data_IF_749732727954
#
_entry.id   IF_749732727954
#
_cell.length_a   1.000
_cell.length_b   1.000
_cell.length_c   1.000
_cell.angle_alpha   90.00
_cell.angle_beta   90.00
_cell.angle_gamma   90.00
#
_symmetry.space_group_name_H-M   'P 1'
#
loop_
_entity.id
_entity.type
_entity.pdbx_description
1 polymer ?
#
# COMPACT_ATOMS: atom_id res chain seq x y z
N UNK A 1 -18.16 25.62 -5.83
CA UNK A 1 -19.15 25.00 -4.55
C UNK A 1 -17.33 24.63 -3.95
N UNK A 2 -17.54 24.62 -2.23
CA UNK A 2 -16.44 24.67 -1.95
C UNK A 2 -16.16 22.86 -1.78
N UNK A 3 -14.64 23.06 -1.70
CA UNK A 3 -13.93 21.62 -1.82
C UNK A 3 -14.39 20.98 -0.38
N UNK A 4 -15.18 19.65 -0.77
CA UNK A 4 -15.80 19.15 0.96
C UNK A 4 -14.44 17.69 1.16
N UNK A 5 -14.61 17.48 2.22
CA UNK A 5 -13.32 15.87 2.74
C UNK A 5 -14.39 15.28 3.58
N UNK A 6 -14.85 14.54 2.87
CA UNK A 6 -15.29 13.13 3.60
C UNK A 6 -15.03 11.93 3.83
N UNK A 7 -14.96 11.34 5.77
CA UNK A 7 -14.46 9.62 5.32
C UNK A 7 -15.24 9.00 5.83
N UNK A 8 -14.76 8.11 5.33
CA UNK A 8 -16.79 7.06 5.44
C UNK A 8 -15.91 5.69 4.69
N UNK A 9 -17.14 4.84 4.43
CA UNK A 9 -17.18 3.60 4.13
C UNK A 9 -17.86 3.40 2.10
N UNK A 10 -17.87 2.73 1.99
CA UNK A 10 -18.40 2.10 0.07
C UNK A 10 -19.68 1.68 0.73
N UNK A 11 -20.90 2.15 0.29
CA UNK A 11 -21.54 1.18 0.32
C UNK A 11 -22.55 0.30 -0.69
N UNK A 12 -22.22 1.14 -2.20
CA UNK A 12 -22.45 -0.03 -3.31
C UNK A 12 -21.96 0.88 -4.58
N UNK A 13 -21.83 0.56 -5.52
CA UNK A 13 -21.33 0.73 -6.83
C UNK A 13 -21.72 0.41 -7.61
N UNK A 14 -22.07 1.11 -8.53
CA UNK A 14 -22.71 1.38 -9.88
C UNK A 14 -22.00 1.98 -11.10
N UNK A 15 -21.47 1.57 -12.03
CA UNK A 15 -21.09 2.30 -13.35
C UNK A 15 -22.06 3.39 -14.17
N UNK A 16 -22.06 4.19 -13.89
CA UNK A 16 -22.98 5.33 -14.80
C UNK A 16 -22.40 5.80 -16.21
N UNK A 17 -23.26 6.32 -16.97
CA UNK A 17 -22.74 7.23 -18.05
C UNK A 17 -23.36 8.43 -18.36
N UNK A 18 -22.33 9.62 -17.81
CA UNK A 18 -22.99 10.84 -18.04
C UNK A 18 -22.22 11.75 -18.60
N UNK A 19 -22.80 12.38 -19.70
CA UNK A 19 -22.58 13.23 -21.05
C UNK A 19 -21.64 12.44 -21.81
N UNK A 20 -21.38 11.02 -22.27
CA UNK A 20 -20.98 10.43 -22.96
C UNK A 20 -19.29 10.05 -21.66
N UNK A 21 -19.30 10.35 -20.89
CA UNK A 21 -18.37 9.31 -19.92
C UNK A 21 -18.73 8.54 -19.03
N UNK A 22 -17.93 7.48 -19.31
CA UNK A 22 -18.22 6.05 -17.77
C UNK A 22 -17.81 7.09 -16.42
N UNK A 23 -18.57 7.05 -15.72
CA UNK A 23 -18.00 7.33 -14.24
C UNK A 23 -18.66 6.04 -13.11
N UNK A 24 -17.71 5.73 -12.28
CA UNK A 24 -18.10 5.08 -11.25
C UNK A 24 -19.00 6.02 -9.75
N UNK A 25 -20.24 5.58 -9.39
CA UNK A 25 -21.09 6.15 -9.20
C UNK A 25 -20.85 5.30 -7.55
N UNK A 26 -20.24 5.76 -6.35
CA UNK A 26 -20.12 5.10 -5.31
C UNK A 26 -20.75 5.44 -4.34
N UNK A 27 -21.81 4.99 -3.64
CA UNK A 27 -22.87 5.10 -2.35
C UNK A 27 -21.85 4.82 -1.34
N UNK A 28 -21.70 5.84 -0.48
CA UNK A 28 -20.95 6.43 0.81
C UNK A 28 -21.71 6.65 2.07
N UNK A 29 -20.97 5.46 3.14
CA UNK A 29 -21.14 5.60 4.29
C UNK A 29 -20.63 6.98 4.79
N UNK A 30 -20.83 8.21 5.22
CA UNK A 30 -19.94 8.92 6.40
C UNK A 30 -19.99 8.74 7.86
N UNK A 31 -18.63 8.22 8.18
CA UNK A 31 -17.93 8.04 9.27
C UNK A 31 -17.51 8.51 10.48
N UNK A 32 -17.45 9.92 10.29
CA UNK A 32 -16.83 11.05 10.94
C UNK A 32 -17.40 12.49 10.72
N UNK A 33 -17.71 13.35 11.36
CA UNK A 33 -18.68 14.90 10.81
C UNK A 33 -17.41 15.12 9.99
N UNK A 34 -17.52 16.03 9.19
CA UNK A 34 -17.86 16.62 7.80
C UNK A 34 -17.66 18.17 8.09
N UNK A 35 -16.86 18.86 7.29
CA UNK A 35 -17.03 20.39 6.99
C UNK A 35 -17.72 20.61 5.80
N UNK A 36 -19.37 20.37 6.17
CA UNK A 36 -20.46 20.45 4.63
C UNK A 36 -21.10 21.46 4.85
N UNK A 37 -21.54 22.07 4.17
CA UNK A 37 -22.58 23.07 3.38
C UNK A 37 -23.33 23.17 4.20
N UNK A 38 -24.21 23.89 5.52
CA UNK A 38 -25.64 23.44 6.04
C UNK A 38 -26.36 23.45 5.33
N UNK A 39 -27.17 21.91 5.41
CA UNK A 39 -28.41 21.64 4.25
C UNK A 39 -28.09 20.23 4.10
N UNK A 40 -27.18 19.52 4.21
CA UNK A 40 -26.66 18.45 3.67
C UNK A 40 -26.65 17.57 4.58
N UNK A 41 -27.33 17.40 5.81
CA UNK A 41 -26.96 16.62 6.54
C UNK A 41 -27.43 14.80 6.61
N UNK A 42 -27.50 14.09 5.57
CA UNK A 42 -27.73 12.56 5.48
C UNK A 42 -26.42 12.32 5.51
N UNK A 43 -26.11 11.36 6.31
CA UNK A 43 -25.11 10.53 6.43
C UNK A 43 -24.46 9.58 5.14
N UNK A 44 -25.32 9.09 4.13
CA UNK A 44 -25.24 8.67 2.55
C UNK A 44 -24.87 9.70 2.17
N UNK A 45 -24.18 9.69 1.02
CA UNK A 45 -23.38 10.49 0.02
C UNK A 45 -22.91 9.90 -1.70
N UNK A 46 -23.18 10.25 -2.46
CA UNK A 46 -22.60 9.66 -4.06
C UNK A 46 -21.41 10.22 -4.33
N UNK A 47 -20.50 9.49 -4.68
CA UNK A 47 -18.99 9.94 -4.94
C UNK A 47 -19.40 9.74 -6.22
N UNK A 48 -19.34 10.53 -7.51
CA UNK A 48 -18.39 10.37 -8.56
C UNK A 48 -17.16 10.50 -9.04
N UNK A 49 -16.66 9.50 -9.57
CA UNK A 49 -15.00 9.43 -9.97
C UNK A 49 -15.08 8.87 -11.30
N UNK A 50 -14.16 9.27 -12.37
CA UNK A 50 -13.51 8.79 -13.22
C UNK A 50 -12.86 7.05 -12.82
N UNK A 51 -12.87 6.59 -14.05
CA UNK A 51 -12.05 5.54 -14.05
C UNK A 51 -10.42 5.55 -13.41
N UNK A 52 -10.13 6.18 -13.50
CA UNK A 52 -8.29 6.62 -13.55
C UNK A 52 -8.63 6.84 -11.51
N UNK A 53 -9.22 7.43 -11.09
CA UNK A 53 -9.46 7.79 -9.77
C UNK A 53 -9.98 6.62 -9.18
N UNK A 54 -10.46 5.90 -10.06
CA UNK A 54 -11.36 4.50 -9.19
C UNK A 54 -10.47 3.59 -9.29
N UNK A 55 -9.05 3.70 -10.39
CA UNK A 55 -8.53 2.51 -9.78
C UNK A 55 -7.02 2.76 -9.08
N UNK A 56 -6.61 4.03 -9.25
CA UNK A 56 -6.09 4.67 -7.55
C UNK A 56 -6.16 4.20 -6.42
N UNK A 57 -7.69 4.49 -6.37
CA UNK A 57 -8.26 4.02 -4.90
C UNK A 57 -8.46 2.81 -4.59
N UNK A 58 -8.88 1.99 -5.77
CA UNK A 58 -8.50 0.43 -5.78
C UNK A 58 -6.95 0.05 -5.66
N UNK A 59 -6.57 0.58 -5.97
CA UNK A 59 -4.34 0.20 -5.97
C UNK A 59 -4.22 0.37 -4.65
N UNK A 60 -4.50 1.63 -4.13
CA UNK A 60 -3.83 2.20 -2.55
C UNK A 60 -4.90 1.11 -1.61
N UNK A 61 -6.17 0.77 -1.51
CA UNK A 61 -6.62 -0.45 -0.64
C UNK A 61 -5.93 -1.67 -0.72
N UNK A 62 -5.68 -2.23 -2.18
CA UNK A 62 -4.72 -3.41 -2.18
C UNK A 62 -3.77 -3.62 -1.89
N UNK A 63 -2.73 -2.19 -2.49
CA UNK A 63 -1.56 -2.35 -1.78
C UNK A 63 -0.86 -2.57 -0.15
N UNK A 64 -1.69 -2.43 0.56
CA UNK A 64 -1.93 -2.40 2.12
C UNK A 64 -2.54 -4.00 2.59
N UNK A 65 -2.97 -4.53 1.90
CA UNK A 65 -3.23 -5.88 1.87
C UNK A 65 -4.93 -5.61 2.16
N UNK A 66 -5.65 -4.61 1.82
CA UNK A 66 -7.16 -5.02 2.01
C UNK A 66 -7.94 -5.25 1.05
N UNK A 67 -9.35 -5.31 1.44
CA UNK A 67 -10.52 -5.60 -0.17
C UNK A 67 -11.36 -3.89 0.30
N UNK A 68 -12.26 -3.60 -0.71
CA UNK A 68 -13.25 -2.57 -0.76
C UNK A 68 -14.02 -2.69 -0.06
N UNK A 69 -14.80 -4.07 0.61
CA UNK A 69 -15.74 -4.46 1.72
C UNK A 69 -15.25 -4.67 3.03
N UNK A 70 -13.52 -5.07 2.96
CA UNK A 70 -13.31 -5.26 4.24
C UNK A 70 -11.86 -3.58 4.63
N UNK A 71 -12.25 -2.54 3.62
CA UNK A 71 -11.61 -1.36 3.49
C UNK A 71 -12.09 -0.77 5.10
N UNK A 72 -10.84 -0.17 5.61
CA UNK A 72 -11.19 0.81 6.59
C UNK A 72 -11.91 2.23 5.86
N UNK A 73 -12.46 3.22 6.66
CA UNK A 73 -12.35 4.74 6.18
C UNK A 73 -11.57 5.03 5.34
N UNK A 74 -12.21 5.01 4.20
CA UNK A 74 -11.62 6.02 2.67
C UNK A 74 -12.00 7.83 2.74
N UNK A 75 -10.68 8.11 2.60
CA UNK A 75 -11.02 9.99 2.88
C UNK A 75 -11.19 9.92 1.01
N UNK A 76 -12.60 10.99 0.67
CA UNK A 76 -12.42 11.46 -0.32
C UNK A 76 -12.71 13.22 -0.61
N UNK A 77 -12.09 13.75 -0.96
CA UNK A 77 -11.76 15.06 -1.38
C UNK A 77 -12.55 15.21 -2.46
N UNK A 78 -13.44 16.02 -3.04
CA UNK A 78 -14.04 16.11 -4.34
C UNK A 78 -14.68 17.85 -3.98
N UNK A 79 -15.83 18.07 -5.04
CA UNK A 79 -16.88 19.30 -4.73
C UNK A 79 -17.78 18.75 -5.18
N UNK A 80 -18.74 19.61 -4.27
CA UNK A 80 -20.33 19.13 -4.24
C UNK A 80 -20.69 19.34 -5.59
N UNK A 81 -21.64 18.75 -6.53
CA UNK A 81 -22.50 19.41 -7.87
C UNK A 81 -24.08 18.50 -7.67
N UNK A 82 -24.54 19.53 -7.87
CA UNK A 82 -26.60 18.80 -8.55
C UNK A 82 -26.03 18.22 -9.64
N UNK A 83 -26.14 17.04 -9.65
CA UNK A 83 -26.05 16.27 -10.77
C UNK A 83 -27.11 15.74 -11.08
N UNK A 84 -28.30 15.26 -12.38
CA UNK A 84 -29.20 14.90 -12.59
C UNK A 84 -28.55 13.27 -13.13
N UNK A 85 -28.75 12.24 -11.68
CA UNK A 85 -28.39 10.89 -13.12
C UNK A 85 -29.51 10.23 -13.63
N UNK A 86 -28.96 8.87 -14.69
CA UNK A 86 -30.01 8.53 -15.68
C UNK A 86 -31.29 8.01 -14.83
N UNK A 87 -30.82 7.15 -13.43
CA UNK A 87 -31.15 5.95 -12.44
C UNK A 87 -31.76 7.20 -11.13
N UNK A 88 -33.03 7.24 -11.52
CA UNK A 88 -33.73 7.73 -10.31
C UNK A 88 -32.49 7.84 -8.51
N UNK A 89 -32.51 9.64 -8.48
CA UNK A 89 -31.16 9.52 -7.38
C UNK A 89 -32.48 9.78 -6.30
N UNK A 90 -31.78 8.93 -5.17
CA UNK A 90 -32.74 8.97 -3.43
C UNK A 90 -32.61 10.59 -2.86
N UNK A 91 -33.75 11.12 -3.30
CA UNK A 91 -33.92 12.60 -3.60
C UNK A 91 -33.50 12.91 -1.78
N UNK A 92 -32.56 13.89 -1.71
CA UNK A 92 -31.79 14.16 -0.72
C UNK A 92 -30.22 13.74 -0.37
N UNK A 93 -29.85 12.98 -1.46
CA UNK A 93 -28.39 12.91 -1.34
C UNK A 93 -27.37 13.13 -2.01
N UNK A 94 -26.49 13.77 -1.20
CA UNK A 94 -25.63 15.30 -1.95
C UNK A 94 -24.63 14.15 -2.80
N UNK A 95 -24.72 14.39 -4.16
CA UNK A 95 -23.33 14.23 -4.89
C UNK A 95 -22.00 14.79 -4.98
N UNK A 96 -20.97 14.37 -4.76
CA UNK A 96 -19.83 14.86 -4.62
C UNK A 96 -18.68 14.25 -6.05
N UNK A 97 -18.22 15.09 -6.76
CA UNK A 97 -17.21 14.88 -8.04
C UNK A 97 -15.86 15.15 -7.41
N UNK A 98 -15.46 13.60 -6.83
CA UNK A 98 -14.07 13.25 -6.49
C UNK A 98 -12.99 13.66 -7.01
N UNK A 99 -12.23 14.48 -6.13
CA UNK A 99 -10.97 15.28 -7.16
C UNK A 99 -9.91 14.52 -6.67
N UNK A 100 -9.75 13.71 -5.32
CA UNK A 100 -8.73 12.71 -5.08
C UNK A 100 -9.02 11.89 -3.73
N UNK A 101 -8.70 10.75 -3.66
CA UNK A 101 -9.05 9.80 -2.88
C UNK A 101 -7.81 9.50 -2.02
N UNK A 102 -7.95 9.14 -0.66
CA UNK A 102 -6.96 8.09 0.06
C UNK A 102 -6.90 7.18 0.80
N UNK A 103 -6.62 6.55 0.89
CA UNK A 103 -6.77 4.99 2.08
C UNK A 103 -5.50 4.64 2.71
N UNK A 104 -5.65 4.65 4.13
CA UNK A 104 -4.79 4.19 5.23
C UNK A 104 -5.18 2.56 5.76
N UNK A 105 -4.47 1.91 6.16
CA UNK A 105 -4.90 0.43 6.69
C UNK A 105 -4.81 1.32 8.19
N UNK A 106 -5.61 0.59 8.84
CA UNK A 106 -5.64 0.85 10.28
C UNK A 106 -4.57 0.77 11.47
N UNK A 107 -3.26 -0.26 10.95
CA UNK A 107 -2.23 -0.30 11.79
C UNK A 107 -1.32 0.64 11.88
N UNK A 108 -1.37 1.77 11.57
CA UNK A 108 -1.40 3.14 12.38
C UNK A 108 -1.95 3.78 12.81
N UNK A 109 -3.21 4.05 13.25
CA UNK A 109 -3.96 4.31 13.93
C UNK A 109 -3.74 4.73 15.59
N UNK A 110 -3.56 3.97 16.44
CA UNK A 110 -3.24 3.86 17.69
C UNK A 110 -1.66 4.77 18.00
N UNK A 111 -0.53 5.42 16.38
CA UNK A 111 0.20 6.12 16.86
C UNK A 111 -0.14 7.75 16.37
N UNK A 112 -1.51 7.81 15.20
CA UNK A 112 -1.85 9.14 14.61
C UNK A 112 -2.70 9.42 15.42
N UNK A 113 -3.35 8.88 15.89
CA UNK A 113 -5.11 9.77 16.83
C UNK A 113 -4.12 9.75 18.16
N UNK A 114 -3.13 9.83 18.68
CA UNK A 114 -2.78 10.57 19.72
C UNK A 114 -1.94 11.77 19.60
N UNK A 115 -1.01 12.26 18.40
CA UNK A 115 -1.03 13.53 17.86
C UNK A 115 -1.85 14.71 16.94
N UNK A 116 -2.79 14.76 17.73
CA UNK A 116 -2.96 16.15 17.19
C UNK A 116 -4.11 16.80 18.13
N UNK A 117 -3.68 18.23 18.64
CA UNK A 117 -4.03 19.07 18.58
C UNK A 117 -3.88 20.41 17.71
N UNK A 118 -4.87 21.24 16.76
CA UNK A 118 -4.90 22.43 16.28
C UNK A 118 -3.74 23.09 15.84
N UNK A 119 -3.82 23.34 14.33
CA UNK A 119 -3.81 24.64 14.14
C UNK A 119 -4.44 24.57 12.51
N UNK A 120 -5.44 25.09 11.99
CA UNK A 120 -5.68 26.03 11.35
C UNK A 120 -4.79 27.59 11.38
N UNK A 121 -4.96 28.01 10.00
CA UNK A 121 -4.44 29.27 10.29
C UNK A 121 -3.22 29.22 9.58
N UNK A 122 -3.04 29.57 7.96
CA UNK A 122 -2.60 30.36 6.89
C UNK A 122 -2.75 29.93 5.84
N UNK A 123 -3.20 31.24 5.02
CA UNK A 123 -3.58 31.21 3.76
C UNK A 123 -2.53 32.09 3.21
N UNK A 124 -2.48 32.05 2.02
CA UNK A 124 -1.58 32.88 0.64
C UNK A 124 -0.27 33.09 0.86
N UNK A 125 0.16 32.48 -0.07
CA UNK A 125 0.38 33.29 -1.28
C UNK A 125 0.64 32.52 -2.85
N UNK A 126 0.29 33.12 -3.62
CA UNK A 126 0.40 32.78 -5.35
C UNK A 126 1.75 32.25 -5.94
N UNK A 127 1.06 31.24 -6.46
CA UNK A 127 1.41 31.27 -8.62
C UNK A 127 2.60 31.38 -9.37
N UNK A 128 2.49 30.44 -9.97
CA UNK A 128 3.27 29.93 -11.60
C UNK A 128 4.49 30.11 -11.64
N UNK A 129 4.61 28.93 -11.83
CA UNK A 129 5.49 28.73 -13.69
C UNK A 129 5.46 27.89 -14.07
N UNK A 130 5.04 27.41 -14.48
CA UNK A 130 4.90 26.82 -16.35
C UNK A 130 5.26 25.35 -16.64
N UNK A 131 4.75 24.52 -16.83
CA UNK A 131 5.40 23.29 -17.44
C UNK A 131 5.01 23.69 -18.97
N UNK A 132 5.89 22.83 -20.19
CA UNK A 132 5.06 23.12 -21.66
C UNK A 132 5.12 21.72 -21.84
N UNK A 133 4.48 21.92 -22.93
CA UNK A 133 3.16 20.09 -23.33
C UNK A 133 4.06 19.38 -24.16
N UNK A 134 3.82 18.28 -23.85
CA UNK A 134 4.15 17.07 -24.75
C UNK A 134 3.05 15.96 -24.64
N UNK A 135 3.03 15.71 -26.15
CA UNK A 135 1.71 15.40 -26.75
C UNK A 135 1.11 14.24 -26.66
N UNK A 136 -0.27 14.29 -26.96
CA UNK A 136 -1.23 13.86 -26.90
C UNK A 136 -1.00 12.57 -28.26
N UNK A 137 -1.36 11.04 -27.65
CA UNK A 137 -1.50 9.92 -28.44
C UNK A 137 -2.68 8.72 -27.86
N UNK A 138 -3.61 9.35 -28.50
CA UNK A 138 -4.52 7.75 -28.98
C UNK A 138 -4.52 6.67 -28.25
N UNK A 139 -6.41 7.19 -27.18
CA UNK A 139 -6.97 6.30 -26.14
C UNK A 139 -7.66 5.51 -26.91
N UNK A 140 -7.67 5.27 -28.45
CA UNK A 140 -8.45 4.82 -29.05
C UNK A 140 -8.48 3.35 -28.86
N UNK A 141 -6.68 2.76 -28.79
CA UNK A 141 -6.09 1.87 -28.62
C UNK A 141 -5.59 0.74 -27.80
N UNK A 142 -5.96 1.16 -26.70
CA UNK A 142 -6.15 0.47 -25.34
C UNK A 142 -7.62 -0.31 -24.83
N UNK A 143 -8.69 0.36 -25.54
CA UNK A 143 -10.14 -0.45 -25.43
C UNK A 143 -10.19 -1.45 -26.05
N UNK A 144 -9.58 -1.33 -27.54
CA UNK A 144 -9.60 -2.38 -28.50
C UNK A 144 -8.41 -3.82 -27.88
N UNK A 145 -7.27 -3.55 -27.36
CA UNK A 145 -6.24 -4.28 -26.99
C UNK A 145 -6.94 -5.47 -25.72
N UNK A 146 -7.80 -4.41 -24.77
CA UNK A 146 -8.76 -5.18 -23.64
C UNK A 146 -9.52 -6.30 -24.17
N UNK A 147 -10.38 -5.80 -25.29
CA UNK A 147 -11.44 -6.61 -25.97
C UNK A 147 -10.67 -7.96 -26.55
N UNK A 148 -9.77 -7.69 -27.64
CA UNK A 148 -9.36 -8.67 -28.14
C UNK A 148 -8.23 -9.34 -27.01
N UNK A 149 -7.97 -9.07 -26.20
CA UNK A 149 -6.89 -10.03 -24.84
C UNK A 149 -8.21 -11.24 -24.32
N UNK A 150 -9.22 -10.58 -24.49
CA UNK A 150 -10.41 -11.25 -23.95
C UNK A 150 -10.76 -12.08 -24.83
N UNK A 151 -11.18 -11.95 -26.13
CA UNK A 151 -11.59 -13.05 -26.88
C UNK A 151 -10.56 -14.05 -27.07
N UNK A 152 -9.66 -14.05 -27.06
CA UNK A 152 -8.27 -14.43 -27.65
C UNK A 152 -7.98 -15.22 -26.26
N UNK A 153 -8.33 -15.44 -24.66
CA UNK A 153 -8.58 -15.71 -23.87
C UNK A 153 -9.21 -16.88 -23.65
N UNK A 154 -11.07 -16.38 -23.99
CA UNK A 154 -12.03 -17.26 -24.08
C UNK A 154 -11.55 -18.21 -25.36
N UNK A 155 -11.02 -18.04 -26.54
CA UNK A 155 -10.84 -19.36 -27.53
C UNK A 155 -9.45 -20.24 -27.30
N UNK A 156 -8.50 -19.43 -26.36
CA UNK A 156 -7.62 -20.78 -25.87
C UNK A 156 -8.01 -21.08 -24.42
N UNK A 157 -8.94 -21.15 -24.21
CA UNK A 157 -9.83 -21.32 -22.60
C UNK A 157 -8.44 -20.80 -21.68
N UNK A 158 -7.60 -19.69 -21.87
CA UNK A 158 -6.58 -19.21 -20.54
C UNK A 158 -5.75 -20.07 -20.91
N UNK A 159 -4.94 -20.92 -21.49
CA UNK A 159 -4.25 -21.64 -22.05
C UNK A 159 -3.35 -21.23 -22.87
N UNK A 160 -1.73 -20.58 -22.27
CA UNK A 160 -0.81 -20.56 -22.96
C UNK A 160 -0.02 -20.93 -23.83
N UNK A 161 -0.11 -20.44 -25.26
CA UNK A 161 0.83 -21.50 -26.38
C UNK A 161 1.87 -20.88 -26.14
N UNK A 162 2.88 -21.04 -25.19
CA UNK A 162 4.09 -20.86 -24.73
C UNK A 162 4.50 -22.07 -24.18
N UNK A 163 3.49 -22.18 -23.15
CA UNK A 163 4.20 -23.23 -22.18
C UNK A 163 3.24 -24.48 -21.64
N UNK A 164 1.70 -23.97 -22.21
CA UNK A 164 0.25 -25.15 -22.23
C UNK A 164 0.19 -24.79 -20.40
N UNK A 165 0.64 -23.53 -19.59
CA UNK A 165 0.00 -23.02 -18.41
C UNK A 165 -1.51 -22.81 -18.56
N UNK A 166 -2.57 -22.49 -17.90
CA UNK A 166 -3.57 -22.07 -17.74
C UNK A 166 -3.32 -20.89 -17.10
N UNK A 167 -4.09 -19.71 -17.50
CA UNK A 167 -3.67 -18.23 -16.77
C UNK A 167 -4.90 -17.89 -16.73
N UNK A 168 -5.29 -16.76 -15.98
CA UNK A 168 -6.22 -15.96 -15.90
C UNK A 168 -5.54 -14.65 -16.85
N UNK A 169 -6.92 -14.20 -17.50
CA UNK A 169 -7.08 -12.91 -18.47
C UNK A 169 -6.02 -11.63 -17.55
N UNK A 170 -6.08 -11.53 -16.39
CA UNK A 170 -5.25 -10.44 -16.06
C UNK A 170 -4.10 -10.27 -16.15
N UNK A 171 -3.63 -12.01 -16.47
CA UNK A 171 -1.55 -12.40 -16.08
C UNK A 171 -1.49 -12.53 -17.54
N UNK A 172 -1.64 -12.74 -18.76
CA UNK A 172 -1.63 -13.18 -19.85
C UNK A 172 -1.13 -12.06 -20.78
N UNK A 173 -0.41 -11.81 -21.62
CA UNK A 173 -0.45 -11.02 -22.57
C UNK A 173 -0.54 -11.61 -24.16
N UNK A 174 -0.62 -10.44 -25.14
CA UNK A 174 -1.00 -11.44 -26.45
C UNK A 174 0.43 -10.86 -27.38
N UNK A 175 1.02 -11.99 -27.99
CA UNK A 175 2.08 -11.94 -28.96
C UNK A 175 1.58 -12.65 -29.96
N UNK A 176 2.72 -12.39 -31.18
CA UNK A 176 2.61 -12.92 -32.53
C UNK A 176 3.45 -14.31 -32.42
N UNK A 177 2.66 -15.48 -32.78
CA UNK A 177 3.31 -16.95 -33.15
C UNK A 177 3.13 -17.12 -34.26
N UNK A 178 3.76 -17.40 -35.19
CA UNK A 178 3.90 -17.85 -36.50
C UNK A 178 2.97 -16.79 -37.52
N UNK A 179 2.83 -15.86 -37.12
CA UNK A 179 1.75 -14.52 -37.80
C UNK A 179 0.38 -14.95 -37.10
N UNK A 180 0.19 -15.36 -36.21
CA UNK A 180 -0.89 -15.70 -35.40
C UNK A 180 -1.11 -14.62 -34.03
N UNK A 181 -2.34 -14.10 -33.66
CA UNK A 181 -2.24 -13.34 -32.39
C UNK A 181 -2.55 -14.24 -31.37
N UNK A 182 -1.57 -14.77 -30.78
CA UNK A 182 -1.70 -15.87 -29.53
C UNK A 182 -1.49 -15.12 -27.41
N UNK A 183 -2.05 -15.84 -26.94
CA UNK A 183 -1.97 -15.22 -25.50
C UNK A 183 -0.47 -16.10 -25.27
N UNK A 184 0.10 -15.62 -24.22
CA UNK A 184 1.59 -15.77 -23.51
C UNK A 184 1.98 -15.77 -22.11
N UNK A 185 1.95 -16.27 -21.37
CA UNK A 185 1.79 -16.20 -19.52
C UNK A 185 3.23 -15.36 -19.42
N UNK A 186 3.27 -14.69 -18.15
CA UNK A 186 4.41 -13.92 -17.80
C UNK A 186 5.49 -14.76 -18.30
N UNK A 187 5.88 -15.86 -17.61
CA UNK A 187 7.40 -16.38 -17.77
C UNK A 187 7.45 -16.51 -19.43
N UNK A 188 6.86 -17.02 -20.12
CA UNK A 188 6.60 -17.09 -22.03
C UNK A 188 6.92 -15.59 -22.87
N UNK A 189 6.52 -14.78 -21.98
CA UNK A 189 6.39 -13.44 -22.18
C UNK A 189 7.70 -12.57 -22.42
N UNK A 190 8.26 -13.20 -21.23
CA UNK A 190 9.92 -12.84 -20.50
C UNK A 190 10.90 -13.88 -21.30
N UNK A 191 10.59 -14.94 -22.10
CA UNK A 191 11.50 -16.07 -22.17
C UNK A 191 11.77 -16.62 -21.29
N UNK A 192 11.07 -16.69 -20.19
CA UNK A 192 11.80 -18.17 -19.12
C UNK A 192 11.20 -19.20 -18.93
N UNK A 193 12.14 -19.93 -18.14
CA UNK A 193 11.56 -21.10 -18.60
C UNK A 193 10.47 -21.18 -16.97
N UNK A 194 9.39 -22.03 -17.00
CA UNK A 194 9.12 -22.38 -15.74
C UNK A 194 9.55 -23.13 -14.73
N UNK A 195 9.93 -22.48 -13.66
CA UNK A 195 10.59 -23.49 -12.28
C UNK A 195 10.14 -24.65 -11.98
N UNK A 196 11.03 -25.44 -11.46
CA UNK A 196 10.77 -26.81 -11.19
C UNK A 196 9.72 -26.70 -9.79
N UNK A 197 8.27 -26.55 -9.66
CA UNK A 197 7.74 -26.72 -7.88
C UNK A 197 8.36 -28.00 -6.95
N UNK A 198 8.21 -27.12 -5.74
CA UNK A 198 8.95 -27.82 -4.87
C UNK A 198 8.11 -27.48 -3.55
N UNK A 199 7.28 -28.26 -3.22
CA UNK A 199 6.78 -28.34 -1.79
C UNK A 199 7.46 -28.33 -0.79
N UNK A 200 7.58 -27.05 0.33
CA UNK A 200 8.28 -27.22 1.72
C UNK A 200 8.01 -28.29 2.87
N UNK A 201 8.45 -28.72 3.34
CA UNK A 201 8.55 -29.87 4.05
C UNK A 201 7.32 -29.77 5.19
N UNK A 202 7.40 -28.25 5.83
CA UNK A 202 6.53 -27.97 6.59
C UNK A 202 5.27 -28.00 6.33
N UNK A 203 5.16 -27.47 5.06
CA UNK A 203 3.89 -27.76 4.64
C UNK A 203 3.22 -28.90 4.31
N UNK A 204 4.46 -29.63 3.16
CA UNK A 204 3.47 -31.12 3.44
C UNK A 204 3.10 -32.15 4.25
N UNK A 205 3.79 -32.10 5.39
CA UNK A 205 3.49 -32.32 6.85
C UNK A 205 2.13 -31.92 7.44
N UNK A 206 1.93 -30.41 6.98
CA UNK A 206 1.12 -30.12 7.54
C UNK A 206 -0.63 -30.15 6.67
N UNK A 207 -0.15 -30.37 5.38
CA UNK A 207 -1.44 -30.70 4.64
C UNK A 207 -2.12 -32.17 4.58
N UNK A 208 -0.79 -32.90 4.72
CA UNK A 208 -0.77 -34.37 5.21
C UNK A 208 -1.75 -34.40 6.83
N UNK A 209 -1.66 -34.02 7.86
CA UNK A 209 -1.92 -34.11 9.15
C UNK A 209 -3.55 -33.15 8.99
N UNK A 210 -4.06 -32.08 8.09
CA UNK A 210 -4.90 -31.62 7.73
C UNK A 210 -5.97 -32.43 6.69
N UNK A 211 -5.36 -33.10 6.13
CA UNK A 211 -5.94 -33.74 5.21
C UNK A 211 -6.38 -34.97 5.31
N UNK A 212 -5.84 -35.89 6.22
CA UNK A 212 -5.23 -37.53 6.71
C UNK A 212 -4.98 -38.04 5.35
N UNK A 213 -4.10 -37.56 5.26
CA UNK A 213 -3.22 -38.52 3.82
C UNK A 213 -1.73 -38.90 3.88
N UNK A 214 -1.06 -39.35 3.30
CA UNK A 214 0.32 -39.67 3.10
C UNK A 214 1.71 -38.11 2.95
N UNK A 215 2.65 -37.78 3.56
CA UNK A 215 3.36 -36.77 3.02
C UNK A 215 3.44 -37.08 1.74
N UNK A 216 4.18 -38.13 0.87
CA UNK A 216 3.88 -38.57 -0.14
C UNK A 216 2.83 -38.01 -1.36
N UNK A 217 1.54 -38.56 -0.64
CA UNK A 217 0.73 -37.42 -1.65
C UNK A 217 0.24 -36.34 -1.53
N UNK A 218 0.53 -35.89 -0.20
CA UNK A 218 0.60 -34.37 0.11
C UNK A 218 1.38 -33.92 -0.64
N UNK A 219 2.64 -34.03 -1.08
CA UNK A 219 3.95 -33.61 -2.03
C UNK A 219 3.40 -33.59 -3.02
N UNK A 220 3.20 -34.62 -3.24
CA UNK A 220 2.66 -34.63 -4.96
C UNK A 220 1.47 -33.87 -5.62
N UNK A 221 0.45 -33.65 -4.57
CA UNK A 221 -0.68 -32.89 -4.71
C UNK A 221 -0.24 -30.95 -5.13
N UNK A 222 1.03 -30.88 -4.26
CA UNK A 222 1.08 -29.63 -4.22
C UNK A 222 2.29 -29.10 -5.18
N UNK A 223 2.91 -29.59 -5.64
CA UNK A 223 3.81 -29.84 -6.23
C UNK A 223 3.26 -29.68 -7.82
N UNK A 224 2.41 -30.92 -7.97
CA UNK A 224 1.53 -30.63 -9.46
C UNK A 224 0.20 -29.51 -8.98
N UNK A 225 -0.13 -29.39 -7.99
CA UNK A 225 -0.96 -27.94 -8.07
C UNK A 225 -1.05 -26.38 -9.04
N UNK A 226 0.95 -26.18 -9.34
CA UNK A 226 0.42 -25.21 -10.16
C UNK A 226 0.43 -25.49 -11.50
N UNK A 227 0.24 -26.61 -12.16
CA UNK A 227 0.48 -27.54 -13.23
C UNK A 227 -0.91 -27.99 -14.06
N UNK A 228 -1.57 -27.83 -12.77
CA UNK A 228 -3.04 -28.28 -13.08
C UNK A 228 -4.12 -27.09 -12.51
N UNK A 229 -3.91 -26.22 -11.82
CA UNK A 229 -4.61 -25.03 -12.08
C UNK A 229 -3.68 -23.35 -12.40
N UNK A 230 -4.69 -22.62 -12.48
CA UNK A 230 -4.43 -21.71 -13.33
C UNK A 230 -3.79 -20.64 -12.45
N UNK A 231 -2.50 -19.86 -13.32
CA UNK A 231 -1.63 -18.92 -12.45
C UNK A 231 -3.14 -17.49 -12.90
N UNK A 232 -3.53 -16.81 -11.57
CA UNK A 232 -4.05 -15.62 -11.47
C UNK A 232 -3.22 -14.54 -10.58
N UNK A 233 -2.49 -14.60 -10.30
CA UNK A 233 -1.65 -13.51 -10.04
C UNK A 233 0.49 -13.67 -10.04
N UNK A 234 0.72 -12.58 -11.08
CA UNK A 234 2.06 -12.57 -11.18
C UNK A 234 2.84 -11.28 -10.62
N UNK A 235 3.40 -11.31 -9.36
CA UNK A 235 4.13 -10.20 -8.70
C UNK A 235 5.56 -10.22 -8.86
N UNK A 236 6.06 -9.37 -8.23
CA UNK A 236 7.86 -9.24 -8.29
C UNK A 236 8.05 -10.16 -7.21
N UNK A 237 8.13 -11.17 -6.38
CA UNK A 237 8.54 -12.20 -5.58
C UNK A 237 7.91 -13.41 -5.69
N UNK A 238 6.47 -13.31 -6.13
CA UNK A 238 5.62 -14.31 -5.93
C UNK A 238 4.26 -14.48 -7.02
N UNK A 239 3.93 -15.88 -7.66
CA UNK A 239 2.95 -16.79 -8.08
C UNK A 239 2.01 -17.24 -7.62
N UNK A 240 0.78 -16.58 -8.01
CA UNK A 240 -0.03 -17.55 -7.38
C UNK A 240 -1.25 -18.27 -8.25
N UNK A 241 -1.27 -19.50 -8.07
CA UNK A 241 -1.73 -20.52 -8.47
C UNK A 241 -3.79 -20.84 -7.49
N UNK A 242 -4.85 -20.64 -8.45
CA UNK A 242 -6.08 -20.87 -7.44
C UNK A 242 -6.64 -22.07 -8.31
N UNK A 243 -7.32 -22.60 -8.05
CA UNK A 243 -8.51 -23.71 -8.51
C UNK A 243 -9.69 -23.11 -8.13
N UNK A 244 -10.80 -23.41 -8.96
CA UNK A 244 -11.78 -23.57 -9.46
C UNK A 244 -13.02 -24.77 -8.56
N UNK A 245 -12.16 -25.60 -8.12
CA UNK A 245 -11.99 -26.84 -7.65
C UNK A 245 -13.17 -26.41 -5.76
N UNK A 246 -14.79 -27.27 -6.35
CA UNK A 246 -15.42 -26.53 -4.92
C UNK A 246 -15.08 -28.31 -3.95
N UNK A 247 -14.67 -29.14 -4.46
CA UNK A 247 -14.70 -29.97 -3.82
C UNK A 247 -12.88 -30.22 -3.14
N UNK A 248 -12.15 -29.56 -4.09
CA UNK A 248 -10.56 -29.78 -3.41
C UNK A 248 -10.48 -28.89 -1.86
N UNK A 249 -9.45 -29.46 -1.36
CA UNK A 249 -9.42 -29.14 0.17
C UNK A 249 -8.35 -27.79 -0.14
N UNK A 250 -7.43 -27.65 -1.00
CA UNK A 250 -6.48 -26.59 -1.49
C UNK A 250 -7.19 -25.68 -2.57
N UNK A 251 -7.31 -24.16 -2.05
CA UNK A 251 -7.86 -22.86 -2.91
C UNK A 251 -6.89 -22.46 -3.88
N UNK A 252 -5.65 -22.37 -3.04
CA UNK A 252 -4.57 -21.45 -3.18
C UNK A 252 -3.61 -21.87 -3.05
N UNK A 253 -2.44 -21.79 -4.28
CA UNK A 253 -0.94 -21.83 -4.17
C UNK A 253 -0.34 -20.88 -4.03
N UNK A 254 0.46 -20.38 -3.40
CA UNK A 254 1.51 -19.23 -3.52
C UNK A 254 3.28 -19.84 -3.43
N UNK A 255 3.46 -19.47 -4.73
CA UNK A 255 4.87 -20.03 -5.20
C UNK A 255 5.88 -18.79 -5.13
N UNK A 256 7.17 -18.88 -5.25
CA UNK A 256 7.74 -17.68 -5.50
C UNK A 256 8.56 -18.04 -6.50
N UNK A 257 9.55 -17.37 -7.23
CA UNK A 257 9.92 -17.22 -8.39
C UNK A 257 10.85 -18.10 -9.07
N UNK A 258 11.46 -19.10 -7.95
CA UNK A 258 12.41 -20.20 -7.75
C UNK A 258 11.68 -21.41 -8.01
N UNK A 259 10.14 -21.59 -7.61
CA UNK A 259 9.44 -22.65 -7.88
C UNK A 259 9.18 -23.14 -6.08
N UNK A 260 9.42 -22.71 -5.16
CA UNK A 260 9.33 -23.33 -4.16
C UNK A 260 7.99 -22.33 -3.21
N UNK A 261 6.89 -23.62 -3.03
CA UNK A 261 5.75 -23.39 -2.68
C UNK A 261 5.68 -23.06 -1.16
N UNK A 262 5.55 -21.93 -0.39
CA UNK A 262 5.85 -21.17 0.73
C UNK A 262 4.48 -20.84 1.00
N UNK A 263 2.91 -21.37 0.82
CA UNK A 263 2.15 -20.77 1.40
C UNK A 263 0.76 -21.29 0.99
N UNK A 264 -0.06 -21.51 1.35
CA UNK A 264 -1.61 -21.79 0.75
C UNK A 264 -2.68 -21.29 1.52
N UNK A 265 -3.88 -21.36 0.91
CA UNK A 265 -5.09 -21.76 1.36
C UNK A 265 -6.06 -22.61 1.23
N UNK A 266 -6.31 -23.14 2.44
CA UNK A 266 -6.92 -24.73 2.86
C UNK A 266 -7.94 -24.04 3.04
N UNK A 267 -9.01 -24.94 2.57
CA UNK A 267 -10.80 -25.06 2.86
C UNK A 267 -10.72 -26.29 3.55
N UNK A 268 -11.48 -26.04 4.78
CA UNK A 268 -11.56 -27.51 5.77
C UNK A 268 -13.34 -26.98 5.97
N UNK A 269 -14.15 -27.20 5.45
CA UNK A 269 -15.53 -26.97 5.28
C UNK A 269 -15.93 -25.79 5.21
N UNK A 270 -16.47 -25.26 6.16
CA UNK A 270 -16.53 -23.63 6.43
C UNK A 270 -15.16 -22.59 6.42
N UNK A 271 -14.20 -23.01 6.80
CA UNK A 271 -13.25 -22.51 7.59
C UNK A 271 -11.70 -22.53 6.61
N UNK A 272 -11.11 -21.33 6.80
CA UNK A 272 -10.00 -21.05 6.05
C UNK A 272 -8.65 -21.21 6.93
N UNK A 273 -8.36 -22.08 6.45
CA UNK A 273 -6.80 -22.30 7.47
C UNK A 273 -5.62 -21.70 6.18
N UNK A 274 -4.99 -20.91 6.97
CA UNK A 274 -3.61 -19.88 6.23
C UNK A 274 -2.55 -20.64 7.03
N UNK A 275 -1.61 -21.35 6.51
CA UNK A 275 -0.31 -21.44 7.04
C UNK A 275 0.85 -20.65 6.38
N UNK A 276 0.93 -19.74 6.70
CA UNK A 276 2.17 -18.81 6.78
C UNK A 276 3.71 -19.45 6.79
N UNK A 277 4.42 -20.13 5.96
CA UNK A 277 5.87 -20.73 6.02
C UNK A 277 6.25 -19.21 5.24
N UNK A 278 6.10 -18.30 6.02
CA UNK A 278 7.31 -17.14 5.31
C UNK A 278 8.09 -17.77 4.91
N UNK A 279 8.66 -17.49 3.69
CA UNK A 279 10.28 -17.83 3.42
C UNK A 279 11.13 -17.57 4.34
N UNK A 280 11.81 -17.90 4.67
CA UNK A 280 12.48 -17.57 6.29
C UNK A 280 13.71 -16.79 4.76
N UNK A 281 13.66 -16.09 4.08
CA UNK A 281 14.41 -14.88 3.73
C UNK A 281 14.74 -14.78 4.81
N UNK A 282 16.35 -15.52 5.41
CA UNK A 282 17.27 -14.83 6.45
C UNK A 282 17.74 -13.46 5.83
N UNK A 283 16.55 -12.35 6.28
CA UNK A 283 17.34 -11.39 6.53
C UNK A 283 18.65 -11.59 7.85
N UNK A 284 19.25 -11.70 6.98
CA UNK A 284 20.77 -12.14 8.21
C UNK A 284 20.56 -10.78 8.87
N UNK A 285 20.18 -11.43 9.96
CA UNK A 285 20.21 -10.24 11.26
C UNK A 285 21.14 -9.08 10.75
N UNK A 286 20.89 -7.73 11.06
CA UNK A 286 21.82 -6.87 11.30
C UNK A 286 22.16 -6.43 10.07
N UNK A 287 21.28 -5.39 9.57
CA UNK A 287 22.05 -4.14 8.97
C UNK A 287 22.54 -2.95 9.77
N UNK A 288 23.75 -3.75 10.38
CA UNK A 288 24.52 -2.79 11.32
C UNK A 288 25.03 -1.43 9.96
N UNK A 289 24.80 -0.31 10.24
CA UNK A 289 25.39 0.65 8.91
C UNK A 289 24.55 0.89 7.73
N UNK A 290 24.25 2.41 7.37
CA UNK A 290 23.68 2.67 6.20
C UNK A 290 22.25 2.91 5.72
N UNK A 291 21.67 4.13 6.52
CA UNK A 291 20.95 4.74 6.31
C UNK A 291 21.00 5.72 5.74
N UNK A 292 20.24 6.51 4.85
CA UNK A 292 20.68 7.84 4.44
C UNK A 292 19.71 8.36 4.70
N UNK A 293 20.13 9.77 5.95
CA UNK A 293 19.46 11.37 6.19
C UNK A 293 19.79 12.37 5.17
N UNK A 294 18.53 12.92 5.24
CA UNK A 294 18.47 14.69 4.71
C UNK A 294 18.24 15.25 5.61
N UNK A 295 19.15 16.40 6.13
CA UNK A 295 19.44 17.35 7.02
C UNK A 295 19.51 18.55 5.96
N UNK A 296 18.03 19.48 5.90
CA UNK A 296 18.23 20.88 5.39
C UNK A 296 18.80 20.44 4.06
N UNK A 297 18.26 19.65 3.29
CA UNK A 297 18.97 19.26 1.82
C UNK A 297 19.96 18.62 2.05
N UNK A 298 20.99 18.57 2.86
CA UNK A 298 22.40 17.92 2.73
C UNK A 298 22.17 16.29 3.15
N UNK A 299 22.87 15.33 2.51
CA UNK A 299 22.82 13.92 2.60
C UNK A 299 24.07 13.79 3.53
N UNK A 300 23.27 12.97 4.54
CA UNK A 300 23.96 12.17 5.66
C UNK A 300 24.01 11.03 5.70
N UNK A 301 25.37 10.31 6.18
CA UNK A 301 25.19 8.54 6.28
C UNK A 301 25.03 8.15 7.59
N UNK A 302 23.87 7.72 8.20
CA UNK A 302 23.99 6.91 9.35
C UNK A 302 24.96 6.31 9.77
N UNK A 303 26.15 6.32 10.79
CA UNK A 303 27.14 5.68 11.09
C UNK A 303 27.13 4.67 12.12
N UNK A 304 25.71 5.31 13.51
CA UNK A 304 25.99 4.33 14.51
C UNK A 304 24.51 5.08 15.34
N UNK A 305 23.78 4.15 16.69
CA UNK A 305 22.94 4.59 17.27
C UNK A 305 23.58 4.10 18.94
N UNK A 306 23.25 5.17 19.51
CA UNK A 306 23.55 5.17 20.97
C UNK A 306 23.03 5.91 21.93
N UNK A 307 23.07 5.53 23.34
CA UNK A 307 22.79 6.60 23.76
C UNK A 307 24.00 7.08 24.91
N UNK A 308 24.40 7.94 24.48
CA UNK A 308 25.05 8.90 25.36
C UNK A 308 24.65 10.37 26.59
N UNK A 309 25.84 10.31 27.55
CA UNK A 309 25.49 11.53 28.43
C UNK A 309 24.43 12.92 27.17
N UNK A 310 23.54 13.54 28.21
CA UNK A 310 23.09 14.65 27.26
C UNK A 310 24.15 16.38 27.22
N UNK A 311 24.82 15.98 28.51
CA UNK A 311 25.88 16.96 28.43
C UNK A 311 27.01 16.86 27.53
N UNK A 312 27.08 15.49 26.95
CA UNK A 312 28.35 15.13 25.78
C UNK A 312 27.53 15.78 24.01
N UNK A 313 26.31 16.12 24.42
CA UNK A 313 25.73 17.09 23.22
C UNK A 313 26.06 18.12 23.68
N UNK A 314 26.69 19.08 22.18
CA UNK A 314 27.19 20.27 21.60
C UNK A 314 26.01 21.01 21.08
N UNK A 315 25.19 22.02 21.45
CA UNK A 315 24.20 22.61 20.93
C UNK A 315 25.04 23.82 19.74
N UNK A 316 24.92 23.66 18.57
CA UNK A 316 25.43 25.00 18.19
C UNK A 316 24.64 26.26 17.99
N UNK A 317 24.96 27.13 17.80
CA UNK A 317 24.87 29.01 17.94
C UNK A 317 23.46 28.64 17.57
N UNK A 318 23.45 28.88 16.24
CA UNK A 318 21.90 28.62 15.31
C UNK A 318 20.79 28.26 15.73
N UNK A 319 21.00 27.05 17.16
CA UNK A 319 19.76 26.29 17.75
C UNK A 319 19.32 27.53 18.72
N UNK A 320 20.30 27.75 19.66
CA UNK A 320 20.35 28.71 20.56
C UNK A 320 19.52 30.15 20.18
N UNK A 321 19.59 30.03 18.88
CA UNK A 321 18.93 31.73 18.10
C UNK A 321 17.23 31.29 18.03
N UNK A 322 17.14 30.07 17.88
CA UNK A 322 15.64 29.85 17.67
C UNK A 322 15.16 29.13 18.51
N UNK A 323 14.85 29.71 19.64
CA UNK A 323 14.03 28.98 20.96
C UNK A 323 12.50 28.19 19.95
N UNK A 324 12.34 26.72 20.49
CA UNK A 324 11.58 26.12 20.16
C UNK A 324 10.31 26.27 20.08
N UNK A 325 9.30 26.58 19.45
CA UNK A 325 8.27 26.91 20.04
C UNK A 325 7.58 25.99 21.44
N UNK A 326 7.23 26.79 22.44
CA UNK A 326 6.64 25.81 23.48
C UNK A 326 5.58 24.88 23.33
N UNK A 327 4.61 24.85 22.63
CA UNK A 327 3.63 24.16 22.69
C UNK A 327 4.07 23.19 21.82
N UNK A 328 5.35 23.15 21.32
CA UNK A 328 5.57 21.62 20.32
C UNK A 328 6.74 21.33 21.61
N UNK A 329 6.93 21.66 22.61
CA UNK A 329 8.06 21.55 23.39
C UNK A 329 6.82 20.16 24.72
N UNK A 330 6.07 21.28 24.78
CA UNK A 330 5.07 20.50 25.86
C UNK A 330 4.06 19.13 25.18
N UNK A 331 4.19 19.28 23.73
CA UNK A 331 3.59 17.91 23.01
C UNK A 331 4.21 16.93 23.14
N UNK A 332 5.62 16.71 23.37
CA UNK A 332 6.57 15.86 23.27
C UNK A 332 7.07 15.37 24.98
N UNK A 333 7.10 16.13 25.56
CA UNK A 333 6.64 16.17 27.09
C UNK A 333 5.64 14.96 27.27
N UNK A 334 4.67 15.38 26.82
CA UNK A 334 3.34 14.61 26.71
C UNK A 334 3.66 13.21 25.97
N UNK A 335 4.22 13.27 25.28
CA UNK A 335 4.28 12.01 24.53
C UNK A 335 5.11 11.38 25.22
N UNK A 336 6.65 11.50 25.73
CA UNK A 336 7.41 11.06 26.54
C UNK A 336 6.93 10.84 27.78
N UNK A 337 5.36 10.95 28.23
CA UNK A 337 5.11 10.92 29.96
C UNK A 337 4.37 10.02 29.25
N UNK A 338 3.65 9.51 28.73
CA UNK A 338 2.72 8.48 28.02
C UNK A 338 3.47 7.42 27.58
N UNK A 339 4.58 7.30 27.20
CA UNK A 339 5.07 6.21 26.28
C UNK A 339 6.52 5.83 26.67
N UNK A 340 7.14 6.20 27.52
CA UNK A 340 8.32 5.91 28.18
C UNK A 340 9.76 6.59 27.24
N UNK A 341 9.25 7.03 25.97
CA UNK A 341 10.15 7.06 24.81
C UNK A 341 9.89 8.17 23.71
N UNK A 342 10.48 8.76 23.08
CA UNK A 342 10.77 9.81 22.22
C UNK A 342 10.12 8.90 20.72
N UNK A 343 9.77 9.84 19.86
CA UNK A 343 9.06 9.40 18.73
C UNK A 343 10.27 9.23 17.67
N UNK A 344 11.41 9.61 17.93
CA UNK A 344 12.25 9.47 16.99
C UNK A 344 13.74 9.59 17.89
N UNK A 345 15.00 9.31 17.61
CA UNK A 345 16.39 9.57 18.24
C UNK A 345 16.75 10.90 18.00
N UNK A 346 17.45 11.76 18.63
CA UNK A 346 18.44 12.85 18.09
C UNK A 346 19.41 12.73 17.06
N UNK A 347 19.78 13.74 16.03
CA UNK A 347 20.52 13.53 15.77
C UNK A 347 21.73 14.72 15.77
N UNK A 348 23.36 13.96 15.97
CA UNK A 348 24.51 14.17 16.10
C UNK A 348 25.50 13.80 15.19
N UNK A 349 26.21 14.91 14.58
CA UNK A 349 27.60 14.81 14.31
C UNK A 349 28.56 14.69 15.19
N UNK A 350 29.54 13.57 14.80
CA UNK A 350 30.64 13.42 15.92
C UNK A 350 31.52 14.63 15.24
N UNK A 351 32.32 14.92 16.34
CA UNK A 351 33.13 16.28 16.66
C UNK A 351 34.17 16.03 17.82
N UNK A 352 35.41 15.09 17.33
CA UNK A 352 36.22 14.57 18.39
C UNK A 352 35.50 14.03 19.31
N UNK A 353 35.37 14.10 21.06
CA UNK A 353 35.09 13.18 21.96
C UNK A 353 33.67 13.46 22.13
N UNK A 354 32.98 14.75 21.50
CA UNK A 354 31.66 15.20 21.58
C UNK A 354 30.34 15.09 20.51
N UNK A 355 29.42 15.00 20.68
CA UNK A 355 28.36 14.97 19.64
C UNK A 355 28.16 16.82 19.54
N UNK A 356 27.87 17.14 17.95
CA UNK A 356 27.70 18.40 17.93
C UNK A 356 25.67 17.68 17.44
N UNK A 357 24.87 18.38 18.00
CA UNK A 357 23.28 18.57 17.30
C UNK A 357 23.42 19.00 16.05
N UNK A 358 22.51 18.10 14.83
CA UNK A 358 22.27 18.27 13.52
C UNK A 358 21.12 18.70 13.53
N UNK A 359 20.12 17.40 14.20
CA UNK A 359 18.35 17.98 14.03
C UNK A 359 17.97 16.97 15.61
N UNK A 360 16.89 17.60 15.65
CA UNK A 360 16.20 17.25 16.92
C UNK A 360 15.94 18.05 18.03
N UNK A 361 16.55 19.29 18.25
CA UNK A 361 16.75 20.45 19.15
C UNK A 361 15.75 20.24 19.83
N UNK A 362 14.18 20.22 19.48
CA UNK A 362 13.48 19.95 20.76
C UNK A 362 13.30 19.09 21.28
N UNK A 363 13.66 18.04 20.53
CA UNK A 363 13.95 16.50 21.61
C UNK A 363 15.23 16.52 23.07
N UNK A 364 15.77 17.35 22.28
CA UNK A 364 17.44 18.03 23.60
C UNK A 364 16.67 18.45 24.68
N UNK A 365 16.04 19.38 24.10
CA UNK A 365 15.18 20.18 25.31
C UNK A 365 14.44 19.85 25.91
N UNK A 366 13.63 18.88 25.85
CA UNK A 366 12.77 18.00 26.55
C UNK A 366 13.10 17.27 27.12
N UNK A 367 14.47 16.42 26.95
CA UNK A 367 15.29 15.51 27.63
C UNK A 367 16.09 16.35 28.90
N UNK A 368 16.15 17.99 28.51
CA UNK A 368 16.84 18.54 29.68
C UNK A 368 15.54 19.08 30.31
N UNK A 369 14.66 19.20 29.89
CA UNK A 369 13.42 19.51 31.11
C UNK A 369 12.53 18.78 32.19
N UNK A 370 13.07 17.37 31.58
CA UNK A 370 12.62 15.89 31.95
C UNK A 370 13.89 15.52 32.67
N UNK A 371 14.80 16.56 33.04
CA UNK A 371 16.10 15.85 34.16
C UNK A 371 16.38 14.34 33.47
N UNK A 372 16.27 14.07 32.36
CA UNK A 372 17.00 13.00 31.68
C UNK A 372 18.30 12.90 31.97
N UNK A 373 19.42 11.84 31.89
CA UNK A 373 20.83 12.08 32.12
C UNK A 373 21.24 11.57 30.74
N UNK A 374 20.55 10.60 29.71
CA UNK A 374 20.60 10.23 28.94
C UNK A 374 19.84 10.35 27.80
N UNK A 375 20.59 10.66 26.39
CA UNK A 375 19.78 10.54 25.29
C UNK A 375 19.74 9.55 24.80
N UNK A 376 18.81 8.90 23.29
CA UNK A 376 19.54 7.99 22.29
C UNK A 376 19.91 9.13 21.23
N UNK A 377 20.59 8.70 20.92
CA UNK A 377 21.43 9.62 19.43
C UNK A 377 21.75 8.60 18.46
N UNK A 378 21.57 9.81 16.87
CA UNK A 378 21.98 9.10 15.89
C UNK A 378 23.28 9.65 15.26
N UNK A 379 24.31 8.51 14.95
CA UNK A 379 25.79 9.88 14.74
C UNK A 379 25.70 9.61 13.07
N UNK A 380 25.81 10.80 12.45
CA UNK A 380 25.87 10.84 11.45
C UNK A 380 26.98 11.26 10.68
N UNK A 381 27.21 11.21 9.68
CA UNK A 381 28.43 11.36 8.62
C UNK A 381 28.05 12.52 7.38
N UNK A 382 28.45 13.75 6.66
CA UNK A 382 28.46 13.83 5.58
C UNK A 382 28.75 13.11 4.36
N UNK A 383 27.60 13.11 3.60
CA UNK A 383 27.64 11.72 2.52
C UNK A 383 29.14 12.98 1.41
N UNK A 384 30.27 12.48 1.83
CA UNK A 384 31.20 13.09 0.35
C UNK A 384 30.55 13.41 -0.47
N UNK A 385 30.48 14.74 -1.28
CA UNK A 385 29.66 14.72 -2.27
C UNK A 385 30.61 14.48 -3.86
#
# INVERSE_FOLDING_TARGET
MPAVRIKGKPISIKEISLKNKELIAMGFEETSSSDLPNGLSNKEKLILMDLNQWQELIQSIVSVGDSLNNANDIIIEGEIKEIELPDDNPKGVATIVCSKTEYYKEEKREKAQKEKPERENEKHIEQKSQSEPKPKSNNRSVKQKKKDLVELHKKYDGICQGCGQRCDKKVVSIKKKKGERVIACPDCSQRKKRPKFRANNNLVKWVAQTSNIDEEKAREELETFPSTYALVAFGPITRVYWSWEKTGKIETVFVNHSGEIFNLCYKDGTQFLRKNNKPKVEHKSKRKGRGKLFIQGDEYQIVNKEEIPVENIEVPERFLNSSPRREKVVEKINYYKQHKKFDRDVVVIKKGDKAELADGYIRYVVIKELNLNKAKVVYVEKANS
#
